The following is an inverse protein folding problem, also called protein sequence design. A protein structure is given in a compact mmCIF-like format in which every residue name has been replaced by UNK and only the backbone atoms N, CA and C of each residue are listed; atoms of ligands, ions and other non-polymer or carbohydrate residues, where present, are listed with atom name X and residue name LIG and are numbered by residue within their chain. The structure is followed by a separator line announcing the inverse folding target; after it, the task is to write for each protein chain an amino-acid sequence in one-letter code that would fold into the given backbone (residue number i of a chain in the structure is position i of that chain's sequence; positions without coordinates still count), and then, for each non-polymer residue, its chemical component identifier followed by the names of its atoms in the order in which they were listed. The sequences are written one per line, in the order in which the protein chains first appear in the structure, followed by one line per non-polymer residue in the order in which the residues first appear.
data_IF_083202018052
#
_entry.id   IF_083202018052
#
_cell.length_a   1.000
_cell.length_b   1.000
_cell.length_c   1.000
_cell.angle_alpha   90.00
_cell.angle_beta   90.00
_cell.angle_gamma   90.00
#
_symmetry.space_group_name_H-M   'P 1'
#
loop_
_entity.id
_entity.type
_entity.pdbx_description
1 polymer ?
#
# COMPACT_ATOMS: atom_id res chain seq x y z
N UNK A 1 -19.59 7.38 -2.47
CA UNK A 1 -18.43 6.02 -2.01
C UNK A 1 -19.93 5.20 -1.76
N UNK A 2 -20.02 3.92 -2.20
CA UNK A 2 -20.64 2.46 -1.76
C UNK A 2 -20.48 2.90 0.05
N UNK A 3 -21.31 2.82 0.89
CA UNK A 3 -20.91 1.92 1.69
C UNK A 3 -21.18 0.52 2.24
N UNK A 4 -19.68 0.41 1.63
CA UNK A 4 -19.11 -1.49 2.63
C UNK A 4 -19.14 -1.36 3.56
N UNK A 5 -19.63 -2.06 4.35
CA UNK A 5 -19.55 -2.49 6.02
C UNK A 5 -17.73 -1.88 6.13
N UNK A 6 -16.99 -1.28 6.50
CA UNK A 6 -16.01 -0.79 6.54
C UNK A 6 -15.26 -1.10 7.19
N UNK A 7 -14.46 -2.44 7.09
CA UNK A 7 -12.83 -2.38 7.93
C UNK A 7 -12.13 -1.09 7.66
N UNK A 8 -12.14 -0.94 9.00
CA UNK A 8 -11.35 0.71 8.95
C UNK A 8 -10.10 0.07 8.74
N UNK A 9 -8.84 0.88 7.59
CA UNK A 9 -7.34 0.29 7.34
C UNK A 9 -6.70 1.27 8.57
N UNK A 10 -6.54 0.46 9.56
CA UNK A 10 -5.39 1.04 10.29
C UNK A 10 -3.64 1.09 9.79
N UNK A 11 -3.48 2.35 10.07
CA UNK A 11 -2.01 2.66 9.32
C UNK A 11 -1.45 2.87 10.30
N UNK A 12 -1.20 3.10 11.79
CA UNK A 12 -1.14 2.97 12.42
C UNK A 12 -1.16 2.75 13.91
N UNK A 13 -0.20 2.07 15.16
CA UNK A 13 -0.39 1.47 15.99
C UNK A 13 -1.79 2.23 16.94
N UNK A 14 -1.80 3.57 16.91
CA UNK A 14 -2.82 4.26 17.66
C UNK A 14 -4.03 3.98 16.72
N UNK A 15 -4.04 4.29 15.66
CA UNK A 15 -5.48 3.65 14.67
C UNK A 15 -5.82 2.23 15.60
N UNK A 16 -5.14 1.63 15.15
CA UNK A 16 -5.02 -0.07 15.43
C UNK A 16 -6.06 -0.25 16.83
N UNK A 17 -5.54 0.49 18.01
CA UNK A 17 -6.00 0.26 19.32
C UNK A 17 -7.42 0.95 19.32
N UNK A 18 -7.43 2.06 18.67
CA UNK A 18 -9.12 2.71 18.30
C UNK A 18 -9.70 1.96 17.54
N UNK A 19 -9.42 1.23 17.05
CA UNK A 19 -10.23 0.65 15.91
C UNK A 19 -9.76 -1.20 15.89
N UNK A 20 -9.82 -1.65 17.04
CA UNK A 20 -9.61 -3.12 16.67
C UNK A 20 -10.84 -3.74 16.32
N UNK A 21 -10.39 -4.91 15.61
CA UNK A 21 -11.23 -5.71 14.85
C UNK A 21 -11.12 -5.57 12.78
N UNK A 22 -10.44 -4.54 12.64
CA UNK A 22 -10.12 -4.02 11.46
C UNK A 22 -8.86 -4.89 10.80
N UNK A 23 -8.35 -4.33 9.70
CA UNK A 23 -7.67 -4.42 9.12
C UNK A 23 -6.11 -3.69 9.22
N UNK A 24 -5.15 -4.21 9.58
CA UNK A 24 -3.75 -3.43 9.40
C UNK A 24 -3.69 -2.82 7.71
N UNK A 25 -2.81 -1.90 7.95
CA UNK A 25 -1.81 -1.83 7.16
C UNK A 25 -0.13 -2.12 6.59
N UNK A 26 0.28 -2.02 5.73
CA UNK A 26 1.87 -2.24 5.97
C UNK A 26 2.64 -0.94 6.76
N UNK A 27 2.07 0.16 6.61
CA UNK A 27 2.30 1.13 7.32
C UNK A 27 2.88 0.87 8.69
N UNK A 28 1.75 0.24 9.42
CA UNK A 28 2.60 -0.64 10.56
C UNK A 28 4.26 -1.28 10.77
N UNK A 29 4.76 -1.54 9.46
CA UNK A 29 6.15 -2.13 9.34
C UNK A 29 6.09 -3.54 9.86
N UNK A 30 4.90 -4.38 9.97
CA UNK A 30 5.45 -5.33 10.71
C UNK A 30 6.88 -6.15 10.01
N UNK A 31 7.30 -6.69 10.66
CA UNK A 31 8.61 -7.04 10.04
C UNK A 31 9.34 -8.26 10.92
N UNK A 32 8.87 -8.78 12.43
CA UNK A 32 9.00 -10.03 12.49
C UNK A 32 7.33 -10.70 13.76
N UNK A 33 7.54 -11.88 14.03
CA UNK A 33 6.51 -12.57 14.38
C UNK A 33 5.79 -12.03 15.78
N UNK A 34 6.76 -11.50 16.46
CA UNK A 34 6.17 -10.92 17.42
C UNK A 34 5.60 -9.60 17.28
N UNK A 35 5.59 -8.93 16.10
CA UNK A 35 5.13 -7.51 15.90
C UNK A 35 3.85 -8.33 15.30
N UNK A 36 3.81 -9.28 14.52
CA UNK A 36 2.43 -9.64 13.45
C UNK A 36 1.58 -10.72 14.74
N UNK A 37 2.05 -11.14 16.04
CA UNK A 37 1.71 -11.78 16.98
C UNK A 37 0.54 -10.56 17.90
N UNK A 38 1.56 -9.47 18.20
CA UNK A 38 0.72 -8.18 18.73
C UNK A 38 -0.53 -7.37 17.90
N UNK A 39 -0.11 -6.92 16.64
CA UNK A 39 -0.75 -6.76 15.72
C UNK A 39 -2.26 -7.35 15.60
N UNK A 40 -2.45 -8.97 15.25
CA UNK A 40 -3.33 -9.53 15.12
C UNK A 40 -3.82 -9.66 16.29
N UNK A 41 -3.78 -9.36 18.08
CA UNK A 41 -4.54 -8.72 19.10
C UNK A 41 -5.84 -7.61 18.94
N UNK A 42 -5.10 -7.19 17.72
CA UNK A 42 -6.12 -5.87 17.49
C UNK A 42 -6.89 -5.84 16.10
N UNK A 43 -6.29 -6.86 15.40
CA UNK A 43 -6.44 -6.64 13.78
C UNK A 43 -7.17 -8.35 13.12
N UNK A 44 -8.29 -8.19 12.70
CA UNK A 44 -8.78 -9.42 11.96
C UNK A 44 -7.54 -9.65 10.71
N UNK A 45 -7.14 -8.79 10.32
CA UNK A 45 -6.17 -9.12 9.30
C UNK A 45 -4.84 -7.84 9.35
N UNK A 46 -4.10 -9.02 9.20
CA UNK A 46 -2.27 -7.90 9.28
C UNK A 46 -1.55 -8.00 8.21
N UNK A 47 -1.52 -7.19 7.52
CA UNK A 47 -0.44 -6.70 6.11
C UNK A 47 1.14 -6.31 6.55
N UNK A 48 2.03 -7.63 5.98
CA UNK A 48 3.37 -7.41 6.54
C UNK A 48 4.57 -6.34 5.92
N UNK A 49 4.93 -5.85 6.52
CA UNK A 49 6.45 -4.66 5.63
C UNK A 49 6.03 -5.04 4.30
N UNK A 50 6.75 -4.52 3.33
CA UNK A 50 7.07 -4.66 1.98
C UNK A 50 8.31 -4.73 2.20
N UNK A 51 8.89 -3.97 3.27
CA UNK A 51 10.48 -4.12 3.27
C UNK A 51 11.07 -5.71 3.07
N UNK A 52 10.49 -6.74 4.25
CA UNK A 52 10.94 -8.01 4.03
C UNK A 52 10.91 -8.67 2.64
N UNK A 53 12.29 -9.45 2.80
CA UNK A 53 12.60 -9.95 1.92
C UNK A 53 12.01 -11.20 2.44
N UNK A 54 11.92 -12.12 0.81
CA UNK A 54 11.59 -13.51 1.04
C UNK A 54 11.40 -14.65 2.39
N UNK A 55 12.92 -14.61 2.61
CA UNK A 55 13.48 -15.27 4.03
C UNK A 55 13.32 -15.18 5.27
N UNK A 56 13.23 -13.44 5.32
CA UNK A 56 11.91 -12.53 6.46
C UNK A 56 11.00 -13.24 6.71
N UNK A 57 10.11 -13.32 5.12
CA UNK A 57 8.50 -13.65 5.26
C UNK A 57 8.52 -15.13 5.54
N UNK A 58 9.40 -16.36 5.34
CA UNK A 58 9.22 -17.16 5.85
C UNK A 58 9.44 -17.81 7.09
N UNK A 59 10.77 -16.67 7.93
CA UNK A 59 11.10 -17.08 9.39
C UNK A 59 9.80 -16.16 10.32
N UNK A 60 9.26 -15.13 9.44
CA UNK A 60 8.20 -14.97 10.15
C UNK A 60 6.63 -16.13 10.16
N UNK A 61 6.73 -16.14 9.16
CA UNK A 61 5.60 -17.35 9.35
C UNK A 61 5.65 -18.51 9.45
N UNK A 62 6.97 -19.13 9.70
CA UNK A 62 7.20 -19.89 10.73
C UNK A 62 7.32 -20.51 11.83
N UNK A 63 7.54 -18.82 12.83
CA UNK A 63 7.43 -18.36 13.79
C UNK A 63 6.12 -18.51 14.27
N UNK A 64 5.33 -18.26 13.45
CA UNK A 64 3.53 -17.53 14.00
C UNK A 64 2.96 -17.49 12.77
N UNK A 65 2.82 -19.40 12.39
CA UNK A 65 1.68 -19.68 11.47
C UNK A 65 0.66 -18.60 12.19
N UNK A 66 -0.27 -18.16 10.87
CA UNK A 66 -1.53 -17.97 10.99
C UNK A 66 -1.95 -17.60 9.76
N UNK A 67 -3.54 -17.47 9.51
CA UNK A 67 -4.37 -17.67 8.37
C UNK A 67 -4.71 -16.45 7.68
N UNK A 68 -4.59 -14.81 8.68
CA UNK A 68 -5.10 -13.72 8.31
C UNK A 68 -4.23 -12.63 8.12
N UNK A 69 -2.68 -13.08 7.56
CA UNK A 69 -1.67 -12.38 6.74
C UNK A 69 -1.57 -11.69 5.35
N UNK A 70 -1.49 -10.94 5.58
CA UNK A 70 -1.54 -9.84 3.99
C UNK A 70 0.15 -9.66 3.02
N UNK A 71 -0.38 -9.70 2.14
CA UNK A 71 1.14 -9.05 1.73
C UNK A 71 0.60 -7.94 0.03
N UNK A 72 1.57 -6.93 0.19
CA UNK A 72 1.50 -5.97 -1.21
C UNK A 72 2.08 -6.88 -2.09
N UNK A 73 1.21 -7.24 -2.91
CA UNK A 73 1.52 -7.97 -4.38
C UNK A 73 2.03 -7.00 -6.07
N UNK A 74 1.37 -5.78 -5.51
CA UNK A 74 1.17 -5.13 -7.01
C UNK A 74 0.75 -3.47 -6.38
N UNK A 75 1.81 -2.56 -6.78
CA UNK A 75 1.37 -0.95 -7.10
C UNK A 75 2.59 -0.20 -6.91
N UNK A 76 2.74 0.95 -6.79
CA UNK A 76 3.65 1.91 -6.60
C UNK A 76 3.74 1.79 -5.23
N UNK A 77 4.80 1.58 -4.59
CA UNK A 77 5.30 1.98 -3.04
C UNK A 77 5.08 3.91 -2.84
N UNK A 78 4.59 4.17 -1.59
CA UNK A 78 4.84 5.28 -0.84
C UNK A 78 6.17 5.22 -0.72
N UNK A 79 7.00 6.43 -1.05
CA UNK A 79 8.12 6.51 -0.26
C UNK A 79 8.58 7.38 0.41
N UNK A 80 7.31 8.48 0.26
CA UNK A 80 7.48 9.61 1.11
C UNK A 80 6.17 10.40 1.42
N UNK A 81 5.78 10.71 2.32
CA UNK A 81 4.83 11.49 2.74
C UNK A 81 4.50 13.03 3.64
N UNK A 82 4.31 14.08 2.91
CA UNK A 82 4.83 15.37 4.01
C UNK A 82 3.54 16.06 4.25
N UNK A 83 3.05 16.70 5.16
CA UNK A 83 2.15 17.77 5.55
C UNK A 83 2.80 19.10 4.98
N UNK A 84 3.39 19.45 4.01
CA UNK A 84 3.02 20.26 2.96
C UNK A 84 2.02 19.97 1.72
N UNK A 85 2.21 20.87 1.04
CA UNK A 85 1.78 21.00 -0.69
C UNK A 85 2.80 21.11 -1.44
N UNK A 86 3.45 19.89 -2.12
CA UNK A 86 4.54 20.09 -2.62
C UNK A 86 3.95 21.19 -4.03
N UNK A 87 3.42 21.30 -4.46
CA UNK A 87 3.13 21.92 -5.54
C UNK A 87 3.07 23.28 -5.83
N UNK A 88 1.93 23.81 -4.58
CA UNK A 88 1.86 25.30 -4.12
C UNK A 88 2.96 25.88 -3.85
N UNK A 89 4.35 25.05 -3.08
CA UNK A 89 5.62 25.27 -2.92
C UNK A 89 6.01 25.76 -3.95
N UNK A 90 6.41 24.62 -4.73
CA UNK A 90 6.86 24.84 -5.89
C UNK A 90 6.75 25.40 -7.07
N UNK A 91 5.25 26.10 -7.56
CA UNK A 91 5.03 27.02 -8.10
C UNK A 91 4.16 28.33 -7.58
N UNK A 92 4.83 28.29 -6.56
CA UNK A 92 4.36 29.38 -5.47
C UNK A 92 3.20 30.20 -5.77
N UNK A 93 2.29 29.22 -6.08
CA UNK A 93 0.85 29.59 -5.95
C UNK A 93 -0.08 30.53 -5.21
N UNK A 94 -0.52 31.54 -4.94
CA UNK A 94 -1.36 32.40 -4.07
C UNK A 94 -2.63 31.39 -3.44
N UNK A 95 -3.24 30.89 -4.83
CA UNK A 95 -4.52 30.37 -4.46
C UNK A 95 -4.43 28.76 -4.42
N UNK A 96 -5.10 28.36 -3.34
CA UNK A 96 -4.32 26.22 -3.47
C UNK A 96 -5.48 25.73 -4.32
N UNK A 97 -5.62 25.92 -5.74
CA UNK A 97 -6.33 25.09 -6.68
C UNK A 97 -5.32 23.91 -7.88
N UNK A 98 -3.83 24.51 -7.88
CA UNK A 98 -3.22 23.60 -8.47
C UNK A 98 -3.85 21.89 -8.82
N UNK A 99 -3.78 21.58 -7.48
CA UNK A 99 -4.10 19.66 -7.70
C UNK A 99 -5.63 19.73 -7.93
N UNK A 100 -6.65 20.52 -8.19
CA UNK A 100 -7.97 20.31 -8.86
C UNK A 100 -7.80 20.30 -10.62
N UNK A 101 -6.89 20.47 -10.97
CA UNK A 101 -6.59 20.36 -12.72
C UNK A 101 -6.30 19.26 -13.06
N UNK A 102 -6.86 18.17 -12.54
CA UNK A 102 -6.24 16.63 -12.72
C UNK A 102 -5.21 16.47 -13.52
N UNK A 103 -3.99 17.23 -13.45
CA UNK A 103 -2.51 17.03 -13.77
C UNK A 103 -1.82 15.74 -12.99
N UNK A 104 -0.96 14.94 -14.11
CA UNK A 104 0.00 14.01 -13.29
C UNK A 104 0.97 15.12 -13.13
N UNK A 105 1.89 15.02 -11.77
CA UNK A 105 2.81 15.98 -11.58
C UNK A 105 4.21 14.74 -11.17
N UNK A 106 5.06 15.09 -11.86
CA UNK A 106 6.27 14.27 -11.54
C UNK A 106 7.64 14.83 -10.71
N UNK A 107 8.10 14.26 -9.84
CA UNK A 107 9.26 14.68 -9.44
C UNK A 107 10.31 14.00 -10.48
N UNK A 108 11.54 14.91 -10.82
CA UNK A 108 12.58 14.00 -10.90
C UNK A 108 13.96 14.51 -10.89
N UNK A 109 14.21 12.96 -10.66
CA UNK A 109 15.74 13.20 -9.61
C UNK A 109 17.13 13.33 -10.71
N UNK A 110 18.40 12.80 -10.44
CA UNK A 110 19.49 13.29 -10.66
C UNK A 110 19.48 12.03 -11.64
N UNK A 111 19.14 11.15 -11.61
CA UNK A 111 19.22 9.84 -12.61
C UNK A 111 18.13 10.02 -13.87
N UNK A 112 17.28 10.88 -13.71
CA UNK A 112 16.44 11.00 -14.81
C UNK A 112 14.60 10.31 -14.11
N UNK A 113 15.02 9.28 -13.22
CA UNK A 113 13.76 9.03 -12.93
C UNK A 113 12.68 9.34 -12.71
N UNK A 114 11.29 9.23 -12.89
CA UNK A 114 10.27 10.01 -12.48
C UNK A 114 9.30 8.92 -11.60
N UNK A 115 9.11 9.96 -10.20
CA UNK A 115 8.74 10.13 -9.12
C UNK A 115 7.08 10.77 -9.16
N UNK A 116 5.70 9.77 -9.28
CA UNK A 116 4.69 10.66 -9.74
C UNK A 116 4.47 11.33 -7.84
N UNK A 117 3.92 12.30 -8.46
CA UNK A 117 3.46 13.13 -7.03
C UNK A 117 1.86 13.40 -6.69
N UNK A 118 1.48 12.61 -5.87
CA UNK A 118 0.00 12.25 -5.31
C UNK A 118 -0.40 13.44 -4.33
N UNK A 119 -1.31 14.35 -4.78
CA UNK A 119 -1.99 15.26 -3.60
C UNK A 119 -3.21 15.22 -2.85
N UNK A 120 -3.34 15.09 -1.65
CA UNK A 120 -4.96 15.38 -1.05
C UNK A 120 -5.02 16.96 -0.90
N UNK A 121 -6.55 17.44 -1.67
CA UNK A 121 -6.78 18.44 -1.48
C UNK A 121 -7.27 19.31 -0.03
N UNK A 122 -7.92 17.73 0.71
CA UNK A 122 -8.36 17.78 1.44
C UNK A 122 -7.56 18.36 2.84
N UNK A 123 -6.53 17.71 3.36
CA UNK A 123 -5.42 17.52 4.42
C UNK A 123 -4.35 18.68 3.40
N UNK A 124 -4.08 19.13 2.56
CA UNK A 124 -2.58 19.45 2.25
C UNK A 124 -1.69 18.86 1.69
N UNK A 125 -1.96 17.28 2.09
CA UNK A 125 -0.83 16.30 2.06
C UNK A 125 -0.29 16.18 0.79
N UNK A 126 1.24 16.30 0.23
CA UNK A 126 1.76 15.76 -0.62
C UNK A 126 2.69 14.09 -0.54
N UNK A 127 2.37 13.17 -1.14
CA UNK A 127 2.83 11.84 -1.67
C UNK A 127 3.62 11.65 -2.73
N UNK A 128 5.00 10.90 -2.62
CA UNK A 128 5.97 10.74 -3.55
C UNK A 128 5.87 9.24 -3.59
N UNK A 129 5.31 8.62 -4.80
CA UNK A 129 5.46 7.10 -5.36
C UNK A 129 6.49 6.96 -5.65
N UNK A 130 6.88 5.30 -5.59
CA UNK A 130 8.05 4.74 -6.74
C UNK A 130 7.90 4.98 -7.72
N UNK A 131 9.28 5.23 -9.24
CA UNK A 131 9.42 5.28 -9.61
C UNK A 131 8.92 4.20 -10.49
N UNK A 132 9.31 2.74 -9.68
CA UNK A 132 8.79 1.53 -10.47
C UNK A 132 7.57 0.74 -9.53
N UNK A 133 7.01 0.00 -10.63
CA UNK A 133 5.75 -0.56 -10.12
C UNK A 133 6.16 -1.56 -9.36
N UNK A 134 5.90 -2.20 -8.41
CA UNK A 134 6.21 -3.50 -7.68
C UNK A 134 5.11 -4.60 -8.42
N UNK A 135 5.42 -5.71 -8.59
CA UNK A 135 4.66 -6.40 -9.28
C UNK A 135 5.28 -7.93 -8.96
N UNK A 136 4.42 -8.76 -8.08
CA UNK A 136 4.87 -9.97 -7.44
C UNK A 136 3.82 -10.79 -7.38
N UNK A 137 2.92 -10.31 -8.43
CA UNK A 137 1.72 -11.38 -8.79
C UNK A 137 1.91 -12.68 -8.70
N UNK A 138 3.28 -12.99 -9.75
CA UNK A 138 3.74 -14.69 -10.37
C UNK A 138 4.18 -14.94 -8.96
N UNK A 139 4.74 -14.80 -8.17
CA UNK A 139 4.82 -15.12 -6.89
C UNK A 139 4.10 -15.63 -6.00
N UNK A 140 3.00 -15.47 -6.01
CA UNK A 140 1.15 -15.17 -5.31
C UNK A 140 1.53 -16.84 -4.79
N UNK A 141 1.58 -17.71 -5.28
CA UNK A 141 1.82 -19.15 -5.31
C UNK A 141 2.85 -20.00 -4.10
N UNK A 142 3.90 -19.00 -4.44
CA UNK A 142 4.97 -19.15 -3.78
C UNK A 142 4.74 -18.48 -2.34
N UNK A 143 3.92 -18.01 -1.49
CA UNK A 143 3.42 -17.00 -0.85
C UNK A 143 2.30 -17.83 -0.38
N UNK A 144 1.48 -18.14 -0.86
CA UNK A 144 0.53 -18.92 -0.47
C UNK A 144 1.28 -20.45 0.57
N UNK A 145 2.30 -20.84 -0.29
CA UNK A 145 2.54 -21.94 0.38
C UNK A 145 3.63 -21.83 1.75
N UNK A 146 4.23 -20.60 1.79
CA UNK A 146 4.55 -19.85 3.24
C UNK A 146 3.03 -19.76 4.56
N UNK A 147 1.83 -19.92 4.06
CA UNK A 147 0.66 -19.63 4.43
C UNK A 147 0.04 -18.54 4.29
N UNK A 148 0.65 -17.38 3.57
CA UNK A 148 0.01 -15.75 3.49
C UNK A 148 -0.91 -16.15 2.60
N UNK A 149 -2.53 -15.29 2.94
CA UNK A 149 -3.70 -15.86 2.29
C UNK A 149 -4.34 -14.47 2.03
N UNK A 150 -3.63 -13.55 2.11
CA UNK A 150 -4.45 -11.99 1.68
C UNK A 150 -3.39 -11.52 0.72
N UNK A 151 -3.56 -11.05 -0.42
CA UNK A 151 -2.99 -9.99 -1.93
C UNK A 151 -3.31 -8.81 -1.85
N UNK A 152 -2.54 -7.68 -1.34
CA UNK A 152 -3.10 -6.23 -2.05
C UNK A 152 -2.50 -5.77 -2.75
N UNK A 153 -3.36 -5.55 -3.62
CA UNK A 153 -2.80 -4.56 -4.32
C UNK A 153 -3.56 -3.63 -4.97
N UNK A 154 -2.17 -2.58 -5.08
CA UNK A 154 -2.64 -0.73 -4.82
C UNK A 154 -3.29 -0.21 -6.69
N UNK A 155 -3.80 0.42 -6.78
CA UNK A 155 -4.35 0.22 -8.48
C UNK A 155 -4.56 2.20 -8.71
N UNK A 156 -4.26 2.83 -7.17
CA UNK A 156 -4.07 4.04 -7.19
C UNK A 156 -3.25 5.02 -8.26
N UNK A 157 -2.14 4.43 -8.93
CA UNK A 157 -1.66 4.89 -9.74
C UNK A 157 -1.73 4.53 -11.37
N UNK A 158 -2.67 3.65 -11.72
CA UNK A 158 -3.00 2.81 -13.12
C UNK A 158 -4.53 3.66 -13.40
N UNK A 159 -4.56 4.02 -14.46
CA UNK A 159 -5.53 4.34 -15.43
C UNK A 159 -6.10 2.79 -15.43
N UNK A 160 -7.84 3.52 -15.95
CA UNK A 160 -8.94 2.95 -15.65
C UNK A 160 -8.50 0.92 -16.81
N UNK A 161 -7.77 1.41 -17.87
CA UNK A 161 -7.93 0.23 -18.80
C UNK A 161 -6.74 -0.32 -18.13
N UNK A 162 -5.74 0.17 -17.99
CA UNK A 162 -4.71 -0.50 -17.13
C UNK A 162 -5.36 -1.33 -15.76
N UNK A 163 -6.18 -0.75 -14.82
CA UNK A 163 -6.62 -1.42 -14.04
C UNK A 163 -7.65 -2.68 -14.38
N UNK A 164 -8.06 -2.74 -15.50
CA UNK A 164 -9.56 -3.76 -15.56
C UNK A 164 -8.37 -5.03 -16.24
N UNK A 165 -7.29 -4.56 -17.13
CA UNK A 165 -6.62 -5.67 -17.98
C UNK A 165 -5.46 -6.38 -16.67
N UNK A 166 -4.82 -5.68 -15.52
CA UNK A 166 -4.54 -6.24 -14.45
C UNK A 166 -5.61 -7.20 -13.85
N UNK A 167 -6.71 -6.82 -13.60
CA UNK A 167 -7.59 -7.55 -12.96
C UNK A 167 -7.96 -8.79 -13.39
N UNK A 168 -8.14 -8.83 -14.94
CA UNK A 168 -8.72 -10.03 -16.02
C UNK A 168 -7.25 -10.74 -15.87
N UNK A 169 -5.85 -10.28 -16.20
CA UNK A 169 -4.85 -11.19 -16.39
C UNK A 169 -4.53 -11.91 -15.01
N UNK A 170 -5.24 -11.39 -13.87
CA UNK A 170 -4.96 -12.41 -12.81
C UNK A 170 -6.01 -13.24 -12.58
N UNK A 171 -7.31 -13.16 -12.76
CA UNK A 171 -8.50 -13.92 -12.77
C UNK A 171 -8.02 -15.28 -13.37
N UNK A 172 -7.17 -15.26 -14.71
CA UNK A 172 -6.58 -16.16 -15.29
C UNK A 172 -6.09 -16.85 -14.68
N UNK A 173 -4.67 -16.48 -13.48
CA UNK A 173 -3.68 -17.13 -13.55
C UNK A 173 -3.90 -17.45 -11.74
N UNK A 174 -5.23 -17.25 -10.78
CA UNK A 174 -5.65 -17.88 -9.50
C UNK A 174 -6.44 -18.38 -9.70
N UNK A 175 -7.04 -18.67 -10.84
CA UNK A 175 -8.66 -19.92 -10.93
C UNK A 175 -9.48 -19.57 -10.17
N UNK A 176 -9.70 -18.00 -10.25
CA UNK A 176 -11.16 -17.85 -9.22
C UNK A 176 -12.13 -17.41 -10.53
#
# INVERSE_FOLDING_TARGET
YPKYNEKVLNTSYASMIENSGNISDYFLNITNHYALNLAHKFNTMVTLSFENDFNELKNIMNNYPTSNTGLLVYGKIELMMMKACLLKNTFKAKNCHICKDKKTYKLIDRNKEEYEILTSPQNHTSYILNCHTTNLIDKIPTYQELGITNFRVDLSSETAEDTVNIIEQKKKKINI
#
